data_IF_312308269748
#
_entry.id   IF_312308269748
#
_cell.length_a   1.000
_cell.length_b   1.000
_cell.length_c   1.000
_cell.angle_alpha   90.00
_cell.angle_beta   90.00
_cell.angle_gamma   90.00
#
_symmetry.space_group_name_H-M   'P 1'
#
loop_
_entity.id
_entity.type
_entity.pdbx_description
1 polymer ?
#
# COMPACT_ATOMS: atom_id res chain seq x y z
N UNK A 1 0.07 17.43 -6.05
CA UNK A 1 -0.65 16.02 -5.59
C UNK A 1 -0.17 15.54 -6.72
N UNK A 2 -0.76 13.92 -5.94
CA UNK A 2 -0.40 12.86 -7.28
C UNK A 2 -1.32 11.99 -8.02
N UNK A 3 -1.56 12.79 -9.54
CA UNK A 3 -2.88 12.58 -10.26
C UNK A 3 -3.85 11.21 -9.77
N UNK A 4 -2.98 10.43 -9.00
CA UNK A 4 -3.87 9.34 -8.75
C UNK A 4 -4.76 9.49 -7.11
N UNK A 5 -3.86 10.13 -6.56
CA UNK A 5 -4.90 10.77 -5.13
C UNK A 5 -6.03 11.61 -5.50
N UNK A 6 -6.27 12.50 -6.96
CA UNK A 6 -6.63 13.18 -7.41
C UNK A 6 -8.24 12.90 -7.54
N UNK A 7 -7.58 11.81 -8.81
CA UNK A 7 -9.15 10.49 -9.16
C UNK A 7 -9.70 9.86 -8.05
N UNK A 8 -8.54 9.01 -6.91
CA UNK A 8 -9.47 8.74 -6.14
C UNK A 8 -10.25 9.59 -5.28
N UNK A 9 -9.76 10.85 -4.97
CA UNK A 9 -11.04 11.52 -4.28
C UNK A 9 -12.27 11.46 -5.15
N UNK A 10 -12.07 12.20 -6.18
CA UNK A 10 -13.19 12.35 -7.21
C UNK A 10 -14.09 11.10 -7.24
N UNK A 11 -13.74 9.70 -7.13
CA UNK A 11 -14.43 8.81 -7.08
C UNK A 11 -14.98 8.40 -6.06
N UNK A 12 -14.04 8.98 -4.72
CA UNK A 12 -15.19 8.81 -3.59
C UNK A 12 -16.01 9.59 -3.52
N UNK A 13 -15.85 10.94 -4.22
CA UNK A 13 -17.42 12.11 -3.85
C UNK A 13 -17.78 11.46 -4.48
N UNK A 14 -18.29 11.04 -5.87
CA UNK A 14 -19.20 10.71 -7.03
C UNK A 14 -19.97 9.07 -6.30
N UNK A 15 -19.30 8.37 -5.44
CA UNK A 15 -19.34 7.14 -4.89
C UNK A 15 -19.87 7.16 -3.46
N UNK A 16 -20.02 8.48 -2.67
CA UNK A 16 -20.67 8.75 -1.02
C UNK A 16 -22.09 8.75 -1.34
N UNK A 17 -22.08 7.38 -0.29
CA UNK A 17 -23.52 7.05 0.01
C UNK A 17 -24.50 8.02 0.65
N UNK A 18 -23.85 9.07 1.24
CA UNK A 18 -24.41 10.00 2.01
C UNK A 18 -25.30 11.07 0.78
N UNK A 19 -24.37 11.01 -0.27
CA UNK A 19 -25.60 11.89 -1.55
C UNK A 19 -26.50 11.11 -2.00
N UNK A 20 -27.57 11.56 -1.80
CA UNK A 20 -28.64 10.75 -2.15
C UNK A 20 -29.42 11.41 -3.84
N UNK A 21 -28.50 11.96 -4.24
CA UNK A 21 -28.97 12.10 -5.92
C UNK A 21 -28.08 11.57 -6.99
N UNK A 22 -28.91 10.66 -8.22
CA UNK A 22 -28.35 9.62 -8.90
C UNK A 22 -26.82 9.83 -9.39
N UNK A 23 -26.09 8.78 -9.48
CA UNK A 23 -24.72 8.59 -9.45
C UNK A 23 -24.49 9.80 -10.60
N UNK A 24 -25.08 9.48 -11.92
CA UNK A 24 -24.76 10.66 -13.04
C UNK A 24 -24.62 11.96 -13.16
N UNK A 25 -25.85 12.23 -11.95
CA UNK A 25 -25.91 13.87 -11.58
C UNK A 25 -24.92 14.26 -10.96
N UNK A 26 -23.92 13.36 -9.93
CA UNK A 26 -23.19 13.90 -8.91
C UNK A 26 -22.02 14.31 -9.60
N UNK A 27 -21.24 15.58 -9.52
CA UNK A 27 -20.14 16.52 -10.35
C UNK A 27 -19.97 17.27 -8.89
N UNK A 28 -18.64 17.35 -9.21
CA UNK A 28 -17.94 18.39 -7.99
C UNK A 28 -16.80 19.31 -8.62
N UNK A 29 -16.47 20.53 -7.87
CA UNK A 29 -15.42 21.33 -8.05
C UNK A 29 -13.70 21.03 -7.59
N UNK A 30 -12.75 21.60 -8.56
CA UNK A 30 -11.89 20.87 -8.50
C UNK A 30 -10.84 21.29 -6.81
N UNK A 31 -11.48 22.15 -6.02
CA UNK A 31 -10.77 22.28 -4.85
C UNK A 31 -11.31 21.40 -3.82
N UNK A 32 -12.98 21.04 -4.14
CA UNK A 32 -13.13 20.26 -3.30
C UNK A 32 -12.92 18.50 -2.60
N UNK A 33 -11.71 18.44 -3.81
CA UNK A 33 -11.04 17.06 -4.12
C UNK A 33 -9.60 17.64 -3.56
N UNK A 34 -9.26 18.92 -3.44
CA UNK A 34 -7.97 19.41 -3.02
C UNK A 34 -7.23 19.13 -4.20
N UNK A 35 -7.68 19.26 -5.17
CA UNK A 35 -6.87 19.60 -6.78
C UNK A 35 -6.71 20.83 -7.14
N UNK A 36 -5.34 21.10 -7.69
CA UNK A 36 -4.90 22.60 -8.52
C UNK A 36 -5.68 22.63 -9.34
N UNK A 37 -5.85 23.87 -10.37
CA UNK A 37 -6.37 24.15 -11.74
C UNK A 37 -5.10 23.26 -12.74
N UNK A 38 -4.17 23.33 -12.31
CA UNK A 38 -2.99 22.72 -13.34
C UNK A 38 -3.14 21.45 -12.99
N UNK A 39 -3.62 20.56 -11.97
CA UNK A 39 -3.74 19.00 -12.11
C UNK A 39 -5.70 19.02 -12.90
N UNK A 40 -6.52 19.81 -12.99
CA UNK A 40 -7.51 19.52 -13.13
C UNK A 40 -7.23 20.07 -15.15
N UNK A 41 -6.58 20.75 -15.70
CA UNK A 41 -5.66 20.91 -16.97
C UNK A 41 -4.95 19.86 -17.63
N UNK A 42 -4.46 18.52 -16.70
CA UNK A 42 -3.77 17.68 -17.38
C UNK A 42 -4.87 16.96 -17.20
N UNK A 43 -5.84 16.33 -16.25
CA UNK A 43 -6.38 15.35 -16.23
C UNK A 43 -8.09 15.46 -17.51
N UNK A 44 -8.44 16.26 -18.04
CA UNK A 44 -8.75 16.50 -19.15
C UNK A 44 -7.98 16.03 -20.10
N UNK A 45 -7.21 17.33 -20.44
CA UNK A 45 -5.98 16.64 -21.49
C UNK A 45 -5.76 14.96 -21.85
N UNK A 46 -5.98 14.39 -20.07
CA UNK A 46 -5.71 13.17 -20.51
C UNK A 46 -7.01 12.22 -20.93
N UNK A 47 -8.34 12.60 -20.65
CA UNK A 47 -9.32 12.64 -21.02
C UNK A 47 -9.69 11.39 -19.15
N UNK A 48 -8.70 11.74 -18.19
CA UNK A 48 -9.32 10.97 -16.90
C UNK A 48 -10.74 11.76 -16.31
N UNK A 49 -11.06 13.29 -16.69
CA UNK A 49 -12.23 14.03 -16.10
C UNK A 49 -12.59 14.75 -17.35
N UNK A 50 -13.92 14.49 -16.95
CA UNK A 50 -15.18 15.75 -18.20
C UNK A 50 -15.92 16.99 -17.30
N UNK A 51 -15.98 18.21 -18.08
CA UNK A 51 -16.93 19.01 -17.71
C UNK A 51 -18.12 18.50 -17.34
N UNK A 52 -18.93 18.69 -16.64
CA UNK A 52 -20.18 18.16 -16.18
C UNK A 52 -21.45 19.33 -15.86
N UNK A 53 -20.77 20.73 -16.01
CA UNK A 53 -21.12 21.85 -15.57
C UNK A 53 -20.61 23.25 -16.16
N UNK A 54 -20.70 24.15 -16.80
CA UNK A 54 -20.08 25.25 -16.70
C UNK A 54 -20.91 26.70 -16.63
N UNK A 55 -20.46 27.57 -15.64
CA UNK A 55 -21.21 28.97 -15.35
C UNK A 55 -20.22 29.81 -15.50
N UNK A 56 -20.98 30.51 -15.74
CA UNK A 56 -19.98 31.98 -15.48
C UNK A 56 -19.61 32.47 -14.22
N UNK A 57 -20.02 31.37 -13.05
CA UNK A 57 -19.54 31.51 -11.81
C UNK A 57 -18.91 29.92 -10.99
N UNK A 58 -19.20 28.99 -12.47
CA UNK A 58 -18.91 27.57 -11.29
C UNK A 58 -18.23 26.77 -12.65
N UNK A 59 -17.18 25.97 -12.36
CA UNK A 59 -17.33 24.88 -13.38
C UNK A 59 -16.64 23.80 -12.44
N UNK A 60 -17.93 22.70 -12.38
CA UNK A 60 -18.38 21.59 -11.80
C UNK A 60 -17.59 19.73 -12.97
N UNK A 61 -16.83 19.20 -12.26
CA UNK A 61 -16.51 18.23 -13.27
C UNK A 61 -16.95 16.94 -12.43
N UNK A 62 -16.68 16.03 -13.50
CA UNK A 62 -16.91 14.93 -13.44
C UNK A 62 -16.04 13.47 -13.67
N UNK A 63 -16.10 12.41 -13.31
CA UNK A 63 -15.52 11.54 -13.96
C UNK A 63 -15.87 10.80 -15.24
N UNK A 64 -14.31 10.87 -16.23
CA UNK A 64 -14.92 10.08 -17.69
C UNK A 64 -15.17 8.48 -17.22
N UNK A 65 -15.68 8.06 -18.34
CA UNK A 65 -15.41 6.59 -18.18
C UNK A 65 -14.35 5.79 -17.94
N UNK A 66 -13.43 6.40 -18.79
CA UNK A 66 -12.08 6.13 -18.31
C UNK A 66 -11.45 6.24 -16.90
N UNK A 67 -11.55 8.17 -16.63
CA UNK A 67 -11.49 7.98 -14.81
C UNK A 67 -11.77 6.86 -14.12
N UNK A 68 -12.98 6.52 -14.45
CA UNK A 68 -13.92 5.95 -13.34
C UNK A 68 -13.07 4.08 -13.22
N UNK A 69 -13.07 3.90 -14.57
CA UNK A 69 -12.52 2.27 -14.90
C UNK A 69 -11.44 2.51 -14.32
N UNK A 70 -10.27 3.60 -14.69
CA UNK A 70 -9.00 3.47 -14.06
C UNK A 70 -8.97 3.34 -12.71
N UNK A 71 -9.68 3.98 -12.30
CA UNK A 71 -9.60 4.44 -10.46
C UNK A 71 -10.00 3.27 -10.09
N UNK A 72 -11.16 2.48 -10.89
CA UNK A 72 -11.78 1.14 -10.43
C UNK A 72 -10.92 -0.01 -10.38
N UNK A 73 -10.10 -0.06 -11.71
CA UNK A 73 -9.11 -1.12 -11.95
C UNK A 73 -7.99 -0.84 -10.85
N UNK A 74 -7.21 0.03 -10.49
CA UNK A 74 -6.45 0.17 -9.35
C UNK A 74 -6.65 0.19 -8.08
N UNK A 75 -8.01 0.58 -7.69
CA UNK A 75 -9.15 0.32 -6.43
C UNK A 75 -8.90 -1.41 -6.18
N UNK A 76 -9.59 -2.50 -7.37
CA UNK A 76 -9.68 -3.48 -7.46
C UNK A 76 -8.53 -4.54 -7.65
N UNK A 77 -7.76 -3.73 -8.38
CA UNK A 77 -6.14 -4.37 -8.12
C UNK A 77 -5.68 -4.64 -6.05
N UNK A 78 -6.13 -3.47 -5.44
CA UNK A 78 -5.76 -3.06 -4.14
C UNK A 78 -6.63 -4.21 -3.64
N UNK A 79 -8.24 -4.52 -4.08
CA UNK A 79 -9.06 -5.15 -3.13
C UNK A 79 -8.89 -6.83 -3.62
N UNK A 80 -8.74 -7.26 -5.02
CA UNK A 80 -7.93 -8.56 -4.98
C UNK A 80 -6.94 -8.66 -4.81
N UNK A 81 -6.23 -8.47 -3.55
CA UNK A 81 -4.33 -8.81 -3.04
C UNK A 81 -5.60 -9.07 -1.49
N UNK A 82 -6.52 -8.79 -1.09
CA UNK A 82 -7.03 -9.40 0.35
C UNK A 82 -7.03 -10.88 0.31
N UNK A 83 -5.95 -11.22 0.87
CA UNK A 83 -5.62 -12.34 1.11
C UNK A 83 -6.62 -12.91 2.24
N UNK A 84 -7.36 -13.80 2.21
CA UNK A 84 -8.32 -14.41 2.70
C UNK A 84 -7.45 -14.69 4.14
N UNK A 85 -7.61 -14.69 5.74
CA UNK A 85 -6.76 -15.15 6.67
C UNK A 85 -6.79 -16.93 6.75
N UNK A 86 -7.72 -17.17 6.14
CA UNK A 86 -7.69 -18.92 5.78
C UNK A 86 -6.36 -19.44 4.88
N UNK A 87 -6.30 -18.51 3.71
CA UNK A 87 -5.29 -18.88 2.48
C UNK A 87 -3.80 -18.76 3.49
N UNK A 88 -3.76 -17.99 4.26
CA UNK A 88 -2.25 -16.91 4.68
C UNK A 88 -2.10 -18.46 5.88
N UNK A 89 -3.07 -18.95 6.48
CA UNK A 89 -3.28 -20.47 7.37
C UNK A 89 -2.54 -21.52 6.90
N UNK A 90 -3.14 -21.80 5.81
CA UNK A 90 -3.06 -22.78 4.58
C UNK A 90 -1.71 -22.99 4.35
N UNK A 91 -1.56 -21.48 4.03
CA UNK A 91 0.05 -21.59 3.82
C UNK A 91 1.15 -21.98 4.84
N UNK A 92 0.86 -21.55 5.77
CA UNK A 92 1.73 -22.11 7.20
C UNK A 92 1.31 -23.89 7.58
N UNK A 93 0.18 -24.48 6.69
CA UNK A 93 0.05 -26.15 7.48
C UNK A 93 0.98 -27.06 7.64
N UNK A 94 2.16 -26.70 6.95
CA UNK A 94 3.63 -27.73 7.38
C UNK A 94 4.22 -27.17 7.98
N UNK A 95 3.70 -25.70 9.31
CA UNK A 95 4.61 -26.26 10.66
C UNK A 95 3.69 -26.42 11.60
N UNK A 96 3.44 -27.53 12.74
CA UNK A 96 3.23 -28.42 13.92
C UNK A 96 3.10 -27.22 14.99
N UNK A 97 1.99 -26.75 15.27
CA UNK A 97 1.72 -25.96 16.73
C UNK A 97 1.44 -24.88 16.30
N UNK A 98 2.10 -23.62 17.28
CA UNK A 98 1.48 -22.00 17.59
C UNK A 98 0.19 -21.64 16.83
N UNK A 99 -0.48 -22.35 16.95
CA UNK A 99 -1.96 -21.70 16.06
C UNK A 99 -2.89 -20.08 16.74
N UNK A 100 -2.32 -19.96 17.62
CA UNK A 100 -2.38 -18.52 18.13
C UNK A 100 -1.93 -17.67 17.47
N UNK A 101 -0.38 -17.56 16.99
CA UNK A 101 0.51 -17.12 16.27
C UNK A 101 0.43 -16.77 15.05
N UNK A 102 -0.09 -18.55 14.53
CA UNK A 102 -0.18 -18.53 12.87
C UNK A 102 -2.06 -17.73 12.70
N UNK A 103 -2.72 -17.53 14.04
CA UNK A 103 -3.93 -16.79 13.25
C UNK A 103 -3.78 -15.55 13.63
N UNK A 104 -2.79 -15.04 14.27
CA UNK A 104 -2.16 -13.89 14.27
C UNK A 104 -1.55 -12.96 13.39
N UNK A 105 -0.79 -14.03 12.66
CA UNK A 105 -0.51 -13.23 11.83
C UNK A 105 -1.44 -13.07 10.48
N UNK A 106 -2.17 -14.35 9.77
CA UNK A 106 -3.10 -14.66 8.95
C UNK A 106 -4.18 -13.32 9.35
N UNK A 107 -4.78 -12.96 10.11
CA UNK A 107 -5.53 -11.99 10.71
C UNK A 107 -4.92 -10.18 9.99
N UNK A 108 -3.34 -10.17 10.78
CA UNK A 108 -3.11 -9.05 10.58
C UNK A 108 -2.47 -8.87 8.87
N UNK A 109 -2.13 -10.00 8.35
CA UNK A 109 -2.09 -9.58 6.59
C UNK A 109 -3.70 -10.08 5.92
N UNK A 110 -4.72 -10.33 6.59
CA UNK A 110 -5.90 -10.07 5.55
C UNK A 110 -6.38 -8.76 6.25
N UNK A 111 -5.95 -8.13 7.44
CA UNK A 111 -6.26 -7.08 7.59
C UNK A 111 -5.83 -5.72 7.41
N UNK A 112 -4.55 -5.89 6.38
CA UNK A 112 -3.38 -4.78 6.33
C UNK A 112 -3.61 -4.18 6.96
N UNK A 113 -3.29 -3.79 8.17
CA UNK A 113 -3.03 -2.43 9.76
C UNK A 113 -1.27 -3.27 9.31
N UNK A 114 -0.73 -2.06 9.64
CA UNK A 114 0.38 -2.31 9.90
C UNK A 114 1.16 -2.47 11.26
N UNK A 115 0.73 -3.90 11.61
CA UNK A 115 1.48 -4.70 12.91
C UNK A 115 2.50 -5.23 12.83
N UNK A 116 3.73 -4.80 13.52
CA UNK A 116 4.98 -5.76 13.25
C UNK A 116 5.12 -7.07 14.14
N UNK A 117 5.50 -8.04 13.69
CA UNK A 117 5.41 -9.04 14.72
C UNK A 117 7.48 -9.12 14.63
N UNK A 118 7.53 -10.24 15.71
CA UNK A 118 8.88 -10.29 16.55
C UNK A 118 8.86 -11.96 16.48
N UNK A 119 9.20 -12.55 16.18
CA UNK A 119 9.18 -14.39 16.12
C UNK A 119 10.93 -14.30 16.98
N UNK A 120 10.61 -14.10 18.30
CA UNK A 120 11.54 -15.08 19.57
C UNK A 120 11.31 -16.54 19.48
N UNK A 121 12.23 -17.11 19.32
CA UNK A 121 13.18 -18.34 20.02
C UNK A 121 14.09 -19.31 19.75
N UNK A 122 14.25 -20.86 20.38
CA UNK A 122 15.54 -20.93 19.95
C UNK A 122 15.79 -21.81 18.60
N UNK A 123 17.21 -22.43 17.82
CA UNK A 123 16.92 -22.56 16.78
C UNK A 123 16.15 -23.63 16.32
N UNK A 124 15.78 -24.03 14.94
CA UNK A 124 14.84 -25.20 15.05
C UNK A 124 13.15 -25.02 15.17
N UNK A 125 12.93 -23.80 15.51
CA UNK A 125 11.29 -23.44 15.83
C UNK A 125 10.33 -23.43 14.45
N UNK A 126 11.12 -23.73 13.36
CA UNK A 126 10.40 -23.64 12.54
C UNK A 126 9.58 -22.01 11.83
N UNK A 127 10.59 -20.83 12.43
CA UNK A 127 10.78 -19.50 12.05
C UNK A 127 10.51 -18.75 10.78
N UNK A 128 11.79 -19.71 10.19
CA UNK A 128 11.75 -19.56 8.81
C UNK A 128 10.78 -20.08 7.95
N UNK A 129 10.46 -21.29 7.99
CA UNK A 129 8.83 -22.22 7.44
C UNK A 129 7.43 -21.10 7.61
N UNK A 130 7.44 -20.40 8.72
CA UNK A 130 6.43 -19.28 9.11
C UNK A 130 6.47 -18.00 7.82
N UNK A 131 7.62 -17.96 7.87
CA UNK A 131 7.77 -16.52 6.89
C UNK A 131 7.90 -16.76 5.81
N UNK A 132 8.52 -17.80 5.29
CA UNK A 132 8.23 -18.70 3.74
C UNK A 132 6.92 -18.69 3.82
N UNK A 133 6.25 -19.21 4.73
CA UNK A 133 4.36 -19.77 4.34
C UNK A 133 3.91 -18.26 4.26
N UNK A 134 3.74 -17.52 4.79
CA UNK A 134 3.82 -15.87 4.46
C UNK A 134 4.03 -15.33 3.16
N UNK A 135 5.27 -15.85 2.30
CA UNK A 135 6.11 -15.29 1.37
C UNK A 135 5.18 -15.86 0.43
N UNK A 136 4.69 -17.49 0.60
CA UNK A 136 3.73 -17.95 -0.25
C UNK A 136 2.82 -17.81 -0.51
N UNK A 137 1.63 -16.61 0.03
CA UNK A 137 0.81 -16.62 0.38
C UNK A 137 0.00 -15.43 -0.17
N UNK A 138 1.41 -14.26 0.04
CA UNK A 138 1.32 -12.96 -0.17
C UNK A 138 2.62 -12.54 -1.65
N UNK A 139 1.27 -12.27 -2.51
CA UNK A 139 2.07 -12.08 -4.17
C UNK A 139 3.26 -11.15 -3.96
N UNK A 140 2.72 -9.79 -3.20
CA UNK A 140 3.51 -8.80 -2.90
C UNK A 140 4.47 -9.24 -1.69
N UNK A 141 4.70 -10.10 -1.33
CA UNK A 141 5.49 -10.41 -0.02
C UNK A 141 7.17 -10.01 -0.40
N UNK A 142 7.81 -9.42 0.50
CA UNK A 142 9.65 -9.18 -0.28
C UNK A 142 10.49 -9.65 1.11
N UNK A 143 11.18 -10.67 0.87
CA UNK A 143 12.05 -11.29 1.79
C UNK A 143 13.34 -10.69 2.21
N UNK A 144 13.86 -10.50 3.30
CA UNK A 144 15.18 -10.01 3.35
C UNK A 144 16.29 -10.88 4.49
N UNK A 145 17.44 -11.21 3.97
CA UNK A 145 17.86 -11.78 5.14
C UNK A 145 19.42 -10.95 5.69
N UNK A 146 19.12 -10.96 6.50
CA UNK A 146 19.91 -9.87 7.29
C UNK A 146 21.07 -10.35 7.20
N UNK A 147 22.33 -10.98 7.14
CA UNK A 147 23.25 -10.86 6.80
C UNK A 147 23.94 -10.53 4.80
N UNK A 148 22.81 -10.64 4.63
CA UNK A 148 22.79 -10.12 2.89
C UNK A 148 22.46 -8.50 2.66
N UNK A 149 21.33 -7.91 3.57
CA UNK A 149 20.56 -6.82 3.30
C UNK A 149 21.74 -5.71 4.07
N UNK A 150 21.78 -4.82 3.21
CA UNK A 150 22.36 -3.08 3.85
C UNK A 150 21.65 -2.08 3.69
N UNK A 151 21.74 -1.02 4.51
CA UNK A 151 20.39 -0.19 4.77
C UNK A 151 20.20 0.17 2.91
N UNK A 152 21.30 0.41 2.27
CA UNK A 152 20.79 0.86 1.17
C UNK A 152 19.91 -0.02 -0.13
N UNK A 153 20.48 -1.28 0.26
CA UNK A 153 19.53 -2.40 -0.62
C UNK A 153 18.27 -2.54 -0.31
N UNK A 154 18.26 -2.15 1.37
CA UNK A 154 16.90 -2.71 1.82
C UNK A 154 15.89 -1.39 1.51
N UNK A 155 16.62 0.02 0.98
CA UNK A 155 15.89 0.96 0.83
C UNK A 155 15.78 0.90 -0.19
N UNK A 156 16.54 0.57 -0.95
CA UNK A 156 16.26 -0.01 -2.63
C UNK A 156 15.06 -0.81 -3.22
N UNK A 157 14.99 -1.82 -2.22
CA UNK A 157 13.93 -2.86 -2.81
C UNK A 157 12.73 -2.37 -2.15
N UNK A 158 12.27 -1.36 -1.04
CA UNK A 158 11.39 -0.75 -0.56
C UNK A 158 10.77 0.14 -1.49
N UNK A 159 11.71 1.23 -2.37
CA UNK A 159 11.55 1.83 -3.19
C UNK A 159 10.34 1.26 -4.80
N UNK A 160 11.22 -0.24 -5.05
CA UNK A 160 10.86 -0.42 -6.00
C UNK A 160 9.76 -1.18 -6.08
N UNK A 161 9.79 -2.31 -4.83
CA UNK A 161 8.57 -3.28 -4.99
C UNK A 161 7.46 -2.71 -4.24
N UNK A 162 7.60 -1.64 -3.21
CA UNK A 162 6.91 -1.25 -2.67
C UNK A 162 5.34 -2.19 -1.26
N UNK A 163 6.70 -3.45 -0.87
CA UNK A 163 5.75 -4.54 -0.30
C UNK A 163 4.44 -4.08 0.79
N UNK A 164 3.54 -4.86 0.15
CA UNK A 164 2.78 -4.75 1.64
C UNK A 164 3.20 -5.42 3.39
N UNK A 165 4.12 -6.57 2.56
CA UNK A 165 4.80 -7.32 3.69
C UNK A 165 6.33 -7.94 3.43
N UNK A 166 6.80 -6.66 4.32
CA UNK A 166 8.27 -7.06 4.53
C UNK A 166 8.66 -8.34 5.40
N UNK A 167 9.31 -9.30 4.89
CA UNK A 167 9.90 -10.35 5.94
C UNK A 167 11.26 -10.40 6.28
N UNK A 168 11.54 -10.48 7.65
CA UNK A 168 12.95 -10.28 7.92
C UNK A 168 13.68 -11.66 8.79
N UNK A 169 14.65 -12.50 7.96
CA UNK A 169 15.38 -13.24 8.64
C UNK A 169 15.86 -13.04 8.83
N UNK A 170 16.95 -14.10 9.90
CA UNK A 170 18.07 -13.67 10.47
C UNK A 170 18.02 -12.23 11.06
N UNK A 171 17.17 -11.41 11.34
CA UNK A 171 17.36 -10.25 11.87
C UNK A 171 18.44 -9.42 12.89
N UNK A 172 18.78 -10.80 13.81
CA UNK A 172 19.66 -10.19 14.59
C UNK A 172 20.68 -10.07 13.91
N UNK A 173 21.33 -11.05 12.80
CA UNK A 173 22.67 -11.11 12.24
C UNK A 173 22.41 -9.15 10.95
N UNK A 174 21.78 -8.49 11.02
CA UNK A 174 21.51 -7.41 10.41
C UNK A 174 22.52 -6.48 10.66
N UNK A 175 22.98 -5.44 9.69
CA UNK A 175 24.32 -4.83 9.91
C UNK A 175 23.51 -3.42 10.94
N UNK A 176 23.67 -2.99 11.36
CA UNK A 176 23.63 -1.76 12.51
C UNK A 176 22.79 -0.37 11.55
N UNK A 177 23.50 -0.60 10.09
CA UNK A 177 22.71 1.07 9.79
C UNK A 177 21.26 0.38 9.24
N UNK A 178 20.94 -1.13 8.65
CA UNK A 178 19.49 -1.43 8.63
C UNK A 178 18.43 -0.61 9.41
N UNK A 179 18.87 -0.88 11.09
CA UNK A 179 17.78 -0.33 11.37
C UNK A 179 16.97 1.28 11.70
N UNK A 180 18.14 2.02 11.37
CA UNK A 180 17.39 3.26 10.74
C UNK A 180 15.86 3.44 9.85
N UNK A 181 16.81 2.24 8.91
CA UNK A 181 15.55 2.18 8.24
C UNK A 181 14.32 1.59 8.61
N UNK A 182 14.18 0.11 9.39
CA UNK A 182 13.36 -0.20 10.12
C UNK A 182 12.47 0.76 10.83
N UNK A 183 13.43 1.93 11.52
CA UNK A 183 12.76 2.42 12.37
C UNK A 183 11.75 3.33 11.36
N UNK A 184 11.86 3.89 10.41
CA UNK A 184 11.02 5.12 9.65
C UNK A 184 10.09 4.13 9.45
N UNK A 185 9.94 3.04 8.85
CA UNK A 185 8.96 2.22 8.49
C UNK A 185 8.06 1.74 9.61
N UNK A 186 8.26 1.31 10.72
CA UNK A 186 7.89 0.88 11.49
C UNK A 186 7.15 2.34 12.14
N UNK A 187 7.63 3.19 12.59
CA UNK A 187 6.99 4.49 13.65
C UNK A 187 6.14 5.14 12.16
N UNK A 188 6.57 5.71 11.51
CA UNK A 188 5.41 6.62 10.18
C UNK A 188 5.41 5.55 9.22
N UNK A 189 6.29 4.82 8.80
CA UNK A 189 6.00 4.30 7.38
C UNK A 189 6.48 4.81 6.27
N UNK A 190 7.67 5.83 6.52
CA UNK A 190 8.16 6.77 5.61
C UNK A 190 9.44 6.57 5.81
N UNK A 191 10.24 6.13 4.22
CA UNK A 191 11.56 6.01 4.00
C UNK A 191 11.92 7.01 3.39
N UNK A 192 13.05 7.52 4.13
CA UNK A 192 13.60 8.91 3.39
C UNK A 192 15.24 8.32 3.27
N UNK A 193 15.17 8.28 1.40
CA UNK A 193 16.85 7.93 0.97
C UNK A 193 17.18 9.65 0.41
N UNK A 194 18.74 10.07 1.10
CA UNK A 194 19.46 10.89 0.73
C UNK A 194 20.11 10.24 -0.01
N UNK A 195 20.46 10.51 -1.42
CA UNK A 195 21.70 10.10 -2.43
C UNK A 195 22.13 11.23 -3.15
N UNK A 196 23.52 11.70 -2.85
CA UNK A 196 23.62 12.86 -3.87
C UNK A 196 23.18 13.97 -4.40
N UNK A 197 22.70 15.14 -3.54
CA UNK A 197 21.97 15.89 -4.13
C UNK A 197 20.59 16.00 -4.18
N UNK A 198 20.11 14.69 -3.53
CA UNK A 198 18.59 14.26 -4.52
C UNK A 198 18.05 13.50 -2.86
N UNK A 199 16.93 13.65 -2.59
CA UNK A 199 16.16 13.53 -1.53
C UNK A 199 14.99 13.05 -2.08
N UNK A 200 14.99 11.21 -1.78
CA UNK A 200 13.46 10.97 -2.50
C UNK A 200 12.62 10.18 -0.96
N UNK A 201 11.63 10.25 -1.04
CA UNK A 201 10.97 10.45 0.39
C UNK A 201 9.35 9.33 -0.10
N UNK A 202 9.28 8.13 0.36
CA UNK A 202 7.95 7.39 0.03
C UNK A 202 7.19 6.99 1.53
N UNK A 203 5.87 7.12 1.48
CA UNK A 203 5.46 6.60 2.64
C UNK A 203 4.39 4.91 2.29
N UNK A 204 4.67 4.22 2.78
CA UNK A 204 4.77 3.09 2.47
C UNK A 204 3.22 2.15 4.27
N UNK A 205 2.97 1.01 3.66
CA UNK A 205 2.20 0.73 4.38
C UNK A 205 2.03 -0.70 4.63
N UNK A 206 3.39 -1.07 5.17
CA UNK A 206 3.95 -2.10 4.90
C UNK A 206 4.02 -2.86 6.41
N UNK A 207 3.19 -4.02 6.31
CA UNK A 207 4.25 -5.29 7.33
C UNK A 207 5.15 -5.34 7.51
N UNK A 208 5.76 -5.70 8.92
CA UNK A 208 6.88 -6.60 9.26
C UNK A 208 6.43 -7.35 9.91
#
# INVERSE_FOLDING_TARGET
MNDMEVLRRAYERENDSRDRRPPHLRSWEYYTIGASRDDMRRLLDEGFVVIALKTTNLTKYKLSEKGSNFVWATTMEQEFTRIPAANVKRAMDLVVGFEDIKDAIAKAVASRRRINFLLEGPPACAKSIILEGVRSAVPDAYIAFGSRTSASGLSEALFEHQPSVLLLDEADKMHNDVYSVLLGLMESGEILETKSRKTRGIKLNTML
#
